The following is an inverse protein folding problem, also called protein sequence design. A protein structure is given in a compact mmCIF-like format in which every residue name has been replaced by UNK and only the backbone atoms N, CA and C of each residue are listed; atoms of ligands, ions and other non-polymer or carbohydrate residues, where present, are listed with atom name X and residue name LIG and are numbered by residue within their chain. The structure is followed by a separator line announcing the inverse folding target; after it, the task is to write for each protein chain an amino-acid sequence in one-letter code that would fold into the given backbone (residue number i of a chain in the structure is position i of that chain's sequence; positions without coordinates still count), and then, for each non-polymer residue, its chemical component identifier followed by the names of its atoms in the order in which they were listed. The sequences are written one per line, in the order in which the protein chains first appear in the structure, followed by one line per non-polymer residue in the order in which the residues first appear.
data_IF_084959934330
#
_entry.id   IF_084959934330
#
_cell.length_a   1.000
_cell.length_b   1.000
_cell.length_c   1.000
_cell.angle_alpha   90.00
_cell.angle_beta   90.00
_cell.angle_gamma   90.00
#
_symmetry.space_group_name_H-M   'P 1'
#
loop_
_entity.id
_entity.type
_entity.pdbx_description
1 polymer ?
#
# COMPACT_ATOMS: atom_id res chain seq x y z
N UNK A 1 -15.49 18.50 10.37
CA UNK A 1 -16.33 18.01 9.40
C UNK A 1 -15.45 16.53 8.95
N UNK A 2 -16.25 15.11 9.41
CA UNK A 2 -15.42 14.01 8.61
C UNK A 2 -15.81 13.47 8.12
N UNK A 3 -15.22 13.54 6.69
CA UNK A 3 -16.06 13.13 5.37
C UNK A 3 -17.33 11.92 5.59
N UNK A 4 -18.20 12.00 5.44
CA UNK A 4 -18.74 11.04 5.68
C UNK A 4 -18.67 9.97 4.17
N UNK A 5 -17.73 9.20 4.95
CA UNK A 5 -17.58 7.75 4.22
C UNK A 5 -18.62 6.74 4.21
N UNK A 6 -19.71 6.50 4.18
CA UNK A 6 -21.15 5.98 4.16
C UNK A 6 -20.78 4.81 2.99
N UNK A 7 -19.99 3.50 3.70
CA UNK A 7 -19.67 2.40 2.75
C UNK A 7 -19.76 2.63 1.30
N UNK A 8 -18.38 3.40 0.89
CA UNK A 8 -18.15 3.39 -0.04
C UNK A 8 -17.37 2.45 -0.35
N UNK A 9 -16.71 2.37 -1.64
CA UNK A 9 -15.87 1.21 -1.95
C UNK A 9 -15.20 2.63 -2.62
N UNK A 10 -13.77 2.25 -1.98
CA UNK A 10 -12.61 2.87 -1.95
C UNK A 10 -11.68 2.88 -2.60
N UNK A 11 -12.16 2.16 -3.88
CA UNK A 11 -11.41 2.13 -5.11
C UNK A 11 -10.36 0.47 -5.06
N UNK A 12 -9.63 0.32 -6.09
CA UNK A 12 -8.66 -0.43 -6.23
C UNK A 12 -7.49 0.07 -6.66
N UNK A 13 -6.35 -0.37 -6.48
CA UNK A 13 -5.30 -0.34 -6.65
C UNK A 13 -3.80 -1.64 -7.46
N UNK A 14 -3.39 -1.14 -8.65
CA UNK A 14 -2.45 -2.18 -9.20
C UNK A 14 -1.11 -1.81 -8.83
N UNK A 15 -0.41 -2.77 -8.37
CA UNK A 15 1.01 -3.01 -8.30
C UNK A 15 1.62 -4.42 -8.09
N UNK A 16 3.13 -4.06 -8.48
CA UNK A 16 4.32 -5.32 -8.44
C UNK A 16 4.52 -5.36 -7.74
N UNK A 17 5.47 -6.44 -7.03
CA UNK A 17 6.55 -6.93 -5.53
C UNK A 17 7.29 -7.35 -6.59
N UNK A 18 8.83 -7.64 -6.44
CA UNK A 18 10.21 -8.05 -6.85
C UNK A 18 10.93 -7.93 -5.93
N UNK A 19 11.34 -9.14 -5.29
CA UNK A 19 12.60 -9.52 -4.46
C UNK A 19 13.79 -10.09 -5.25
N UNK A 20 14.78 -8.68 -4.64
CA UNK A 20 16.29 -9.26 -5.24
C UNK A 20 16.77 -9.76 -3.90
N UNK A 21 17.54 -11.20 -3.60
CA UNK A 21 17.39 -11.60 -2.23
C UNK A 21 19.19 -11.25 -2.59
N UNK A 22 20.14 -11.14 -3.15
CA UNK A 22 21.57 -11.07 -3.10
C UNK A 22 21.91 -9.22 -3.32
N UNK A 23 20.78 -8.66 -3.67
CA UNK A 23 21.09 -7.02 -3.47
C UNK A 23 20.02 -6.79 -2.48
N UNK A 24 19.74 -7.68 -2.01
CA UNK A 24 18.78 -7.14 -0.19
C UNK A 24 17.72 -6.02 -0.45
N UNK A 25 17.14 -6.32 -1.90
CA UNK A 25 16.10 -5.08 -2.50
C UNK A 25 14.46 -5.84 -2.65
N UNK A 26 13.92 -4.65 -2.11
CA UNK A 26 12.80 -5.38 -2.35
C UNK A 26 11.98 -4.10 -3.46
N UNK A 27 11.10 -4.19 -4.61
CA UNK A 27 10.87 -3.19 -5.41
C UNK A 27 9.54 -3.33 -5.59
N UNK A 28 8.94 -2.10 -5.48
CA UNK A 28 7.24 -2.23 -5.43
C UNK A 28 7.05 -1.17 -6.64
N UNK A 29 6.22 -1.90 -8.26
CA UNK A 29 6.18 -0.75 -9.41
C UNK A 29 4.38 -0.92 -9.01
N UNK A 30 4.45 0.46 -8.83
CA UNK A 30 3.08 1.10 -9.00
C UNK A 30 2.59 1.47 -10.36
N UNK A 31 1.75 0.92 -10.71
CA UNK A 31 0.70 0.90 -12.09
C UNK A 31 -0.14 2.45 -11.98
N UNK A 32 -1.48 1.81 -11.06
CA UNK A 32 -2.47 2.69 -11.38
C UNK A 32 -3.53 1.99 -10.11
N UNK A 33 -4.09 3.70 -9.41
CA UNK A 33 -5.07 3.20 -9.21
C UNK A 33 -6.85 3.33 -9.62
N UNK A 34 -7.87 2.94 -9.51
CA UNK A 34 -9.11 3.15 -10.31
C UNK A 34 -9.79 3.32 -9.31
N UNK A 35 -11.48 3.55 -9.93
CA UNK A 35 -12.82 4.38 -8.65
C UNK A 35 -12.56 4.97 -7.47
N UNK A 36 -11.24 5.58 -7.62
CA UNK A 36 -11.16 6.34 -6.37
C UNK A 36 -12.47 7.01 -5.61
N UNK A 37 -13.04 7.39 -4.82
CA UNK A 37 -14.29 7.89 -3.94
C UNK A 37 -14.17 9.33 -4.61
N UNK A 38 -15.69 9.35 -4.84
CA UNK A 38 -15.63 10.86 -4.84
C UNK A 38 -16.09 11.42 -3.49
N UNK A 39 -15.18 12.94 -2.70
CA UNK A 39 -15.57 13.19 -1.95
C UNK A 39 -16.40 14.72 -1.58
N UNK A 40 -17.61 14.08 -1.96
CA UNK A 40 -18.88 15.13 -1.81
C UNK A 40 -18.44 16.45 -2.87
N UNK A 41 -18.76 17.67 -2.51
CA UNK A 41 -18.58 18.96 -3.36
C UNK A 41 -17.11 19.51 -3.94
N UNK A 42 -16.18 18.79 -3.16
CA UNK A 42 -14.40 18.87 -3.32
C UNK A 42 -14.58 17.78 -4.88
N UNK A 43 -14.14 18.69 -5.88
CA UNK A 43 -13.41 18.21 -6.95
C UNK A 43 -13.16 17.09 -7.20
N UNK A 44 -11.83 16.28 -8.09
CA UNK A 44 -10.86 14.89 -7.44
C UNK A 44 -9.66 15.32 -6.78
N UNK A 45 -9.19 14.19 -6.18
CA UNK A 45 -8.51 14.42 -5.49
C UNK A 45 -7.05 14.45 -5.86
N UNK A 46 -5.97 14.45 -5.38
CA UNK A 46 -4.49 14.80 -5.63
C UNK A 46 -4.11 13.85 -5.14
N UNK A 47 -3.72 12.11 -5.92
CA UNK A 47 -3.78 11.13 -5.10
C UNK A 47 -2.11 11.26 -5.38
N UNK A 48 -1.72 10.46 -4.37
CA UNK A 48 0.00 10.06 -4.15
C UNK A 48 -0.05 8.25 -3.17
N UNK A 49 0.71 7.56 -3.66
CA UNK A 49 1.05 6.23 -2.79
C UNK A 49 1.88 6.73 -2.08
N UNK A 50 1.76 6.26 -0.80
CA UNK A 50 2.85 6.06 0.17
C UNK A 50 3.06 4.74 0.77
N UNK A 51 4.42 4.20 0.73
CA UNK A 51 4.70 2.77 1.21
C UNK A 51 5.22 2.80 2.57
N UNK A 52 4.74 2.01 3.60
CA UNK A 52 5.34 2.10 4.60
C UNK A 52 6.04 0.64 4.52
N UNK A 53 7.13 0.08 4.86
CA UNK A 53 8.02 -1.20 5.03
C UNK A 53 8.62 -1.12 6.66
N UNK A 54 8.08 -1.75 7.94
CA UNK A 54 8.38 -3.01 8.49
C UNK A 54 9.19 -3.92 8.41
N UNK A 55 10.08 -4.14 9.05
CA UNK A 55 10.87 -5.00 9.22
C UNK A 55 12.37 -4.80 10.57
N UNK A 56 12.42 -5.86 11.26
CA UNK A 56 13.12 -6.16 12.37
C UNK A 56 13.38 -4.48 13.10
N UNK A 57 11.85 -4.12 13.62
CA UNK A 57 11.85 -2.80 14.38
C UNK A 57 12.10 -1.38 13.49
N UNK A 58 12.79 -1.54 12.44
CA UNK A 58 13.15 -0.55 11.01
C UNK A 58 11.94 -0.37 10.72
N UNK A 59 11.43 1.19 10.20
CA UNK A 59 10.58 1.54 9.32
C UNK A 59 11.26 2.37 8.00
N UNK A 60 10.84 2.01 7.41
CA UNK A 60 11.02 2.95 5.73
C UNK A 60 9.37 3.38 5.38
N UNK A 61 9.44 4.69 5.17
CA UNK A 61 8.25 5.70 4.71
C UNK A 61 8.58 6.14 2.99
N UNK A 62 8.34 5.82 2.06
CA UNK A 62 8.89 6.63 0.96
C UNK A 62 7.24 6.97 -0.19
N UNK A 63 7.24 7.91 -0.78
CA UNK A 63 6.03 8.62 -1.36
C UNK A 63 6.40 8.57 -2.99
N UNK A 64 4.93 8.75 -3.57
CA UNK A 64 5.56 8.73 -5.23
C UNK A 64 5.54 10.25 -5.46
N UNK A 65 5.13 10.78 -6.51
CA UNK A 65 4.98 12.01 -6.97
C UNK A 65 3.29 11.87 -6.83
N UNK A 66 2.78 13.47 -6.48
CA UNK A 66 1.47 13.97 -6.44
C UNK A 66 0.78 13.75 -8.14
N UNK A 67 -0.21 13.11 -8.62
CA UNK A 67 -1.00 13.16 -9.43
C UNK A 67 -1.86 14.31 -9.08
N UNK A 68 -2.22 15.53 -10.14
CA UNK A 68 -3.12 16.44 -9.89
C UNK A 68 -4.82 16.11 -10.46
N UNK A 69 -5.93 15.90 -9.65
CA UNK A 69 -7.21 16.74 -9.54
C UNK A 69 -7.44 14.85 -11.09
N UNK A 70 -7.52 13.58 -9.80
CA UNK A 70 -7.45 12.74 -11.15
C UNK A 70 -8.40 11.49 -9.95
N UNK A 71 -9.52 10.60 -10.15
CA UNK A 71 -9.92 9.56 -9.62
C UNK A 71 -9.32 8.42 -10.17
N UNK A 72 -9.07 8.55 -11.44
CA UNK A 72 -7.81 6.88 -11.39
C UNK A 72 -6.48 6.83 -12.15
N UNK A 73 -5.67 7.33 -10.89
CA UNK A 73 -4.01 7.32 -11.16
C UNK A 73 -3.04 6.65 -12.09
N UNK A 74 -2.53 7.61 -12.72
CA UNK A 74 -1.50 6.75 -13.69
C UNK A 74 0.03 6.56 -12.54
N UNK A 75 0.69 5.95 -11.82
CA UNK A 75 1.80 6.46 -11.37
C UNK A 75 2.84 6.01 -12.48
N UNK A 76 2.99 4.47 -12.37
CA UNK A 76 4.21 4.04 -13.12
C UNK A 76 5.06 4.41 -12.50
N UNK A 77 5.64 4.27 -11.19
CA UNK A 77 6.79 4.47 -10.37
C UNK A 77 7.05 3.11 -9.62
N UNK A 78 8.57 2.84 -9.84
CA UNK A 78 9.17 2.14 -9.24
C UNK A 78 9.44 2.43 -7.35
N UNK A 79 9.59 1.94 -6.49
CA UNK A 79 9.59 2.45 -5.23
C UNK A 79 10.51 1.66 -5.00
N UNK A 80 11.97 1.42 -4.55
CA UNK A 80 12.82 0.64 -3.66
C UNK A 80 12.85 0.22 -2.49
N UNK A 81 12.92 -0.46 -1.95
CA UNK A 81 13.49 -0.63 -0.50
C UNK A 81 14.61 -1.56 -0.04
N UNK A 82 15.54 -1.23 0.72
CA UNK A 82 16.60 -2.41 1.09
C UNK A 82 15.52 -3.34 2.64
N UNK A 83 15.81 -4.62 2.28
CA UNK A 83 15.44 -5.07 3.13
C UNK A 83 16.29 -6.86 3.75
N UNK A 84 16.37 -7.00 4.71
CA UNK A 84 17.10 -8.37 4.74
C UNK A 84 15.97 -9.31 4.15
N UNK A 85 16.58 -10.27 3.27
CA UNK A 85 16.09 -11.82 2.40
C UNK A 85 16.22 -12.54 3.44
N UNK A 86 16.66 -12.48 4.77
CA UNK A 86 15.93 -13.61 5.60
C UNK A 86 14.94 -14.38 5.41
N UNK A 87 14.82 -15.73 5.59
CA UNK A 87 13.41 -16.24 6.03
C UNK A 87 12.38 -15.35 6.83
N UNK A 88 12.89 -15.62 7.89
CA UNK A 88 11.98 -15.46 9.23
C UNK A 88 11.75 -13.83 9.52
N UNK A 89 12.68 -13.20 8.47
CA UNK A 89 12.98 -11.52 8.36
C UNK A 89 11.33 -10.93 7.41
N UNK A 90 11.55 -11.85 6.54
CA UNK A 90 10.36 -11.69 5.02
C UNK A 90 9.44 -11.84 5.89
N UNK A 91 9.16 -12.94 6.59
CA UNK A 91 7.87 -13.65 7.40
C UNK A 91 7.47 -12.73 7.80
N UNK A 92 8.10 -12.04 9.05
CA UNK A 92 7.88 -10.83 10.08
C UNK A 92 7.79 -9.45 9.28
N UNK A 93 7.78 -9.05 8.07
CA UNK A 93 8.27 -8.11 7.12
C UNK A 93 6.47 -7.71 7.01
N UNK A 94 5.99 -6.58 7.09
CA UNK A 94 4.92 -5.53 7.16
C UNK A 94 5.14 -4.50 6.13
N UNK A 95 4.45 -5.18 4.98
CA UNK A 95 4.58 -3.77 3.65
C UNK A 95 2.91 -3.02 3.88
N UNK A 96 2.87 -1.37 3.98
CA UNK A 96 1.44 -0.98 3.99
C UNK A 96 1.63 0.10 2.71
N UNK A 97 0.92 0.10 1.85
CA UNK A 97 0.78 0.79 0.83
C UNK A 97 -0.42 1.50 0.86
N UNK A 98 -0.44 2.79 0.76
CA UNK A 98 -1.42 3.71 1.11
C UNK A 98 -2.08 4.85 -0.16
N UNK A 99 -2.96 4.62 -1.11
CA UNK A 99 -3.41 6.09 -1.39
C UNK A 99 -3.75 7.68 -0.59
N UNK A 100 -3.07 8.54 -1.01
CA UNK A 100 -3.37 9.84 -0.14
C UNK A 100 -3.96 10.71 -1.07
N UNK A 101 -5.02 11.65 -0.81
CA UNK A 101 -5.26 12.66 -1.00
C UNK A 101 -4.65 13.81 -0.64
N UNK A 102 -4.13 14.68 -1.23
CA UNK A 102 -2.60 15.84 -1.08
C UNK A 102 -3.28 16.84 -0.96
N UNK A 103 -4.93 17.23 -1.39
CA UNK A 103 -5.49 17.76 -2.06
C UNK A 103 -5.91 19.58 -0.94
N UNK A 104 -5.92 18.59 0.44
CA UNK A 104 -6.44 19.44 1.26
C UNK A 104 -5.19 20.11 1.83
N UNK A 105 -4.13 20.12 1.72
CA UNK A 105 -2.73 20.88 1.75
C UNK A 105 -1.87 20.07 2.66
N UNK A 106 -0.63 20.30 3.00
CA UNK A 106 0.77 19.71 3.62
C UNK A 106 0.17 18.80 4.58
N UNK A 107 -0.83 19.33 5.42
CA UNK A 107 -0.53 18.87 7.02
C UNK A 107 -2.32 17.96 7.12
N UNK A 108 -2.75 17.78 6.71
CA UNK A 108 -4.08 17.00 6.72
C UNK A 108 -3.87 16.13 5.86
N UNK A 109 -3.27 14.71 5.76
CA UNK A 109 -3.11 13.54 5.48
C UNK A 109 -4.66 12.70 5.45
N UNK A 110 -5.40 12.87 3.80
CA UNK A 110 -6.51 12.26 4.02
C UNK A 110 -5.88 10.68 2.80
N UNK A 111 -6.43 9.88 3.81
CA UNK A 111 -5.75 8.39 3.57
C UNK A 111 -7.17 8.12 2.98
N UNK A 112 -7.37 8.32 1.61
CA UNK A 112 -8.52 7.26 0.91
C UNK A 112 -8.60 5.78 1.04
N UNK A 113 -7.62 4.84 1.24
CA UNK A 113 -7.42 3.72 1.41
C UNK A 113 -6.10 2.65 1.24
N UNK A 114 -6.23 1.62 1.91
CA UNK A 114 -4.73 1.24 1.74
C UNK A 114 -4.83 -0.33 1.62
N UNK A 115 -3.84 -0.84 1.44
CA UNK A 115 -3.46 -2.51 1.34
C UNK A 115 -2.66 -2.69 1.94
N UNK A 116 -2.31 -3.92 2.95
CA UNK A 116 -1.23 -4.63 3.50
C UNK A 116 -1.09 -6.04 2.91
N UNK A 117 0.52 -6.08 2.73
CA UNK A 117 1.06 -7.35 2.59
C UNK A 117 1.85 -7.70 3.42
N UNK A 118 2.40 -9.06 3.62
CA UNK A 118 3.18 -9.14 4.83
C UNK A 118 2.62 -9.67 5.24
N UNK A 119 2.84 -10.15 7.53
CA UNK A 119 2.59 -10.49 8.35
C UNK A 119 1.21 -10.41 8.90
N UNK A 120 0.75 -8.94 8.14
CA UNK A 120 -0.50 -8.30 8.63
C UNK A 120 -1.45 -8.62 7.22
N UNK A 121 -1.55 -9.01 6.63
CA UNK A 121 -1.64 -9.33 4.95
C UNK A 121 -3.33 -10.40 5.26
N UNK A 122 -4.18 -9.98 4.89
CA UNK A 122 -5.68 -10.79 4.96
C UNK A 122 -6.69 -10.82 4.24
N UNK A 123 -6.78 -10.20 2.90
CA UNK A 123 -7.26 -10.85 1.68
C UNK A 123 -6.25 -11.48 1.33
N UNK A 124 -7.21 -12.96 0.13
CA UNK A 124 -6.12 -14.05 0.13
C UNK A 124 -5.40 -13.87 -1.27
N UNK A 125 -5.36 -12.50 -1.68
CA UNK A 125 -5.01 -11.66 -2.89
C UNK A 125 -3.76 -10.90 -2.16
N UNK A 126 -3.59 -10.48 -0.94
CA UNK A 126 -2.60 -9.90 -0.42
C UNK A 126 -1.76 -11.16 0.49
N UNK A 127 -1.86 -12.06 0.72
CA UNK A 127 -1.07 -13.15 1.00
C UNK A 127 -0.70 -13.86 0.02
N UNK A 128 -1.56 -14.18 -0.83
CA UNK A 128 -0.98 -14.78 -2.17
C UNK A 128 0.25 -14.00 -2.70
N UNK A 129 -0.28 -12.64 -2.99
CA UNK A 129 1.31 -11.62 -3.48
C UNK A 129 2.43 -11.66 -3.05
N UNK A 130 2.32 -11.60 -1.81
CA UNK A 130 3.64 -11.77 -0.59
C UNK A 130 4.12 -13.31 -0.59
N UNK A 131 3.91 -14.26 -0.13
CA UNK A 131 4.03 -15.60 -0.66
C UNK A 131 4.50 -15.66 -1.86
N UNK A 132 3.96 -15.45 -3.03
CA UNK A 132 4.74 -15.26 -4.67
C UNK A 132 6.23 -14.65 -4.46
N UNK A 133 5.97 -13.44 -3.85
CA UNK A 133 7.29 -12.51 -4.12
C UNK A 133 8.50 -13.51 -3.36
N UNK A 134 8.04 -13.87 -2.14
CA UNK A 134 9.49 -14.47 -1.55
C UNK A 134 9.50 -15.71 -2.10
N UNK A 135 8.70 -16.84 -2.18
CA UNK A 135 8.85 -18.04 -3.14
C UNK A 135 9.42 -17.85 -4.89
N UNK A 136 9.51 -16.40 -5.02
CA UNK A 136 10.04 -16.61 -6.30
C UNK A 136 10.77 -15.36 -6.67
N UNK A 137 11.98 -15.53 -5.85
CA UNK A 137 12.83 -14.27 -5.76
C UNK A 137 13.41 -13.55 -7.38
N UNK A 138 13.16 -12.47 -7.98
CA UNK A 138 13.97 -11.99 -9.07
C UNK A 138 12.68 -11.84 -9.90
N UNK A 139 11.43 -12.70 -9.80
CA UNK A 139 9.99 -12.45 -10.55
C UNK A 139 9.14 -11.33 -9.83
N UNK A 140 8.99 -10.95 -10.87
CA UNK A 140 7.58 -9.75 -10.56
C UNK A 140 6.46 -10.19 -10.62
N UNK A 141 5.62 -10.04 -9.33
CA UNK A 141 4.53 -10.67 -8.68
C UNK A 141 3.30 -9.37 -8.73
N UNK A 142 2.77 -9.53 -9.91
CA UNK A 142 1.57 -8.28 -10.43
C UNK A 142 0.16 -8.83 -9.09
N UNK A 143 -0.65 -7.60 -8.67
CA UNK A 143 -2.01 -8.10 -8.31
C UNK A 143 -2.65 -6.79 -7.76
N UNK A 144 -3.99 -6.60 -8.29
CA UNK A 144 -4.86 -5.64 -7.90
C UNK A 144 -5.53 -5.99 -6.81
N UNK A 145 -5.59 -5.05 -5.94
CA UNK A 145 -6.07 -4.97 -4.79
C UNK A 145 -7.44 -4.14 -4.24
N UNK A 146 -8.02 -4.51 -3.85
CA UNK A 146 -9.29 -3.32 -3.24
C UNK A 146 -8.91 -2.58 -2.37
N UNK A 147 -9.01 -0.72 -2.00
CA UNK A 147 -8.63 -0.32 -0.93
C UNK A 147 -9.53 -0.87 0.44
N UNK A 148 -8.95 -0.54 1.44
CA UNK A 148 -9.48 -0.75 2.61
C UNK A 148 -9.42 0.26 3.82
N UNK A 149 -10.00 0.64 4.44
CA UNK A 149 -9.92 1.89 5.18
C UNK A 149 -8.98 1.64 5.97
N UNK A 150 -8.80 2.70 6.73
CA UNK A 150 -7.66 2.70 7.99
C UNK A 150 -7.44 2.31 9.52
N UNK A 151 -8.86 2.12 9.69
CA UNK A 151 -9.44 1.57 10.76
C UNK A 151 -9.72 0.15 11.04
N UNK A 152 -10.18 -0.32 9.88
CA UNK A 152 -9.69 -2.06 9.89
C UNK A 152 -8.59 -2.34 9.58
N UNK A 153 -7.58 -1.71 8.88
CA UNK A 153 -6.50 -2.73 8.90
C UNK A 153 -5.40 -2.36 10.36
N UNK A 154 -6.25 -0.97 11.38
CA UNK A 154 -5.55 -1.10 12.36
C UNK A 154 -5.58 -2.04 13.71
N UNK A 155 -7.35 -1.96 14.07
CA UNK A 155 -7.73 -2.81 14.87
C UNK A 155 -6.97 -4.29 14.53
N UNK A 156 -6.85 -4.68 13.35
CA UNK A 156 -6.61 -5.86 13.33
C UNK A 156 -4.75 -6.19 13.03
N UNK A 157 -4.13 -5.30 13.49
CA UNK A 157 -2.24 -5.21 13.50
C UNK A 157 -2.39 -5.71 15.00
N UNK A 158 -3.29 -4.41 15.95
CA UNK A 158 -3.16 -5.08 17.24
C UNK A 158 -3.74 -6.28 17.82
N UNK A 159 -4.64 -7.05 17.28
CA UNK A 159 -5.30 -7.88 17.64
C UNK A 159 -4.09 -9.61 17.31
N UNK A 160 -3.49 -9.25 16.69
CA UNK A 160 -2.16 -9.82 16.02
C UNK A 160 -1.04 -9.74 16.47
N UNK A 161 -1.28 -8.61 17.57
CA UNK A 161 -0.18 -8.07 18.58
C UNK A 161 -0.53 -8.65 19.99
N UNK A 162 -1.51 -9.18 20.40
CA UNK A 162 -2.35 -9.55 21.58
C UNK A 162 -1.99 -10.62 21.36
N UNK A 163 -1.97 -11.63 20.51
CA UNK A 163 -1.98 -13.44 19.94
C UNK A 163 -0.65 -13.95 20.45
#
# INVERSE_FOLDING_TARGET
MRKCVESAKLGRISFSTCLEVDARRLTINLTRAEDLPKFGICGPPDPCVRIILEQNNFRQTKQTRILKSTYHPVFKEAVMFLVSAKEDDLNNTCLTISVVDTSLGANVEDVIGQVVLGKYAKSKISIDQWRNTIRNPGKEIKATHALRSVEENLELKVERLAS
#
